data_IF_966244223481
#
_entry.id   IF_966244223481
#
_cell.length_a   1.000
_cell.length_b   1.000
_cell.length_c   1.000
_cell.angle_alpha   90.00
_cell.angle_beta   90.00
_cell.angle_gamma   90.00
#
_symmetry.space_group_name_H-M   'P 1'
#
loop_
_entity.id
_entity.type
_entity.pdbx_description
1 polymer ?
#
# COMPACT_ATOMS: atom_id res chain seq x y z
N UNK A 1 12.15 0.45 -19.87
CA UNK A 1 11.39 0.29 -18.22
C UNK A 1 10.02 -0.35 -18.27
N UNK A 2 10.13 -1.50 -17.64
CA UNK A 2 8.53 -2.03 -17.60
C UNK A 2 7.78 -1.36 -16.58
N UNK A 3 6.68 -1.06 -17.06
CA UNK A 3 5.83 -0.73 -15.52
C UNK A 3 4.86 -1.98 -15.50
N UNK A 4 4.18 -2.02 -14.11
CA UNK A 4 3.12 -2.70 -13.89
C UNK A 4 1.72 -1.87 -14.56
N UNK A 5 0.44 -1.88 -14.92
CA UNK A 5 -0.34 -1.32 -15.52
C UNK A 5 -1.72 -1.53 -14.55
N UNK A 6 -2.39 -0.61 -15.19
CA UNK A 6 -4.45 -0.56 -13.80
C UNK A 6 -4.71 -1.62 -13.98
N UNK A 7 -5.07 -2.65 -14.89
CA UNK A 7 -5.42 -4.30 -15.07
C UNK A 7 -4.80 -4.95 -13.57
N UNK A 8 -3.90 -4.75 -13.25
CA UNK A 8 -3.29 -5.69 -12.40
C UNK A 8 -3.25 -4.93 -10.93
N UNK A 9 -3.70 -3.69 -11.07
CA UNK A 9 -3.62 -2.69 -9.37
C UNK A 9 -4.90 -3.87 -8.53
N UNK A 10 -5.18 -4.61 -9.01
CA UNK A 10 -6.10 -5.28 -7.82
C UNK A 10 -6.05 -6.54 -7.34
N UNK A 11 -4.92 -7.02 -8.14
CA UNK A 11 -4.35 -8.52 -7.86
C UNK A 11 -3.42 -8.74 -8.12
N UNK A 12 -2.41 -9.38 -8.85
CA UNK A 12 -0.41 -9.53 -9.17
C UNK A 12 -0.03 -8.32 -8.62
N UNK A 13 -0.33 -6.98 -9.05
CA UNK A 13 0.69 -5.97 -8.44
C UNK A 13 0.24 -5.74 -7.08
N UNK A 14 -0.81 -6.30 -6.45
CA UNK A 14 -0.68 -5.80 -5.27
C UNK A 14 -0.34 -6.96 -4.17
N UNK A 15 -0.55 -8.43 -4.35
CA UNK A 15 0.15 -9.40 -3.91
C UNK A 15 1.46 -10.10 -4.86
N UNK A 16 2.33 -9.12 -5.38
CA UNK A 16 3.26 -10.06 -6.25
C UNK A 16 3.00 -10.42 -7.23
N UNK A 17 3.22 -11.56 -7.89
CA UNK A 17 2.87 -12.07 -9.42
C UNK A 17 2.34 -13.41 -9.10
N UNK A 18 1.42 -13.70 -7.76
CA UNK A 18 0.69 -14.63 -7.47
C UNK A 18 -0.04 -15.61 -8.36
N UNK A 19 -1.18 -14.36 -9.36
CA UNK A 19 -1.95 -15.16 -10.21
C UNK A 19 -1.41 -15.27 -11.71
N UNK A 20 -0.21 -15.45 -11.95
CA UNK A 20 0.82 -15.13 -13.41
C UNK A 20 0.99 -16.66 -13.63
N UNK A 21 -0.21 -17.55 -13.83
CA UNK A 21 -0.03 -18.91 -14.35
C UNK A 21 0.78 -19.48 -13.61
N UNK A 22 0.79 -19.60 -12.43
CA UNK A 22 1.35 -20.20 -11.21
C UNK A 22 2.70 -20.33 -11.53
N UNK A 23 3.51 -19.07 -11.90
CA UNK A 23 4.78 -19.88 -12.55
C UNK A 23 5.36 -18.97 -10.92
N UNK A 24 4.85 -18.16 -9.87
CA UNK A 24 4.99 -16.84 -8.94
C UNK A 24 4.58 -17.98 -7.64
N UNK A 25 5.01 -17.61 -6.22
CA UNK A 25 4.25 -17.95 -5.33
C UNK A 25 3.56 -17.34 -4.81
N UNK A 26 2.32 -18.03 -4.38
CA UNK A 26 1.27 -17.36 -4.30
C UNK A 26 0.83 -16.82 -2.54
N UNK A 27 0.75 -15.84 -2.57
CA UNK A 27 0.77 -15.24 -1.30
C UNK A 27 -0.17 -14.95 -1.12
N UNK A 28 -0.57 -14.63 0.22
CA UNK A 28 -2.27 -14.62 0.63
C UNK A 28 -2.45 -12.81 0.59
N UNK A 29 -3.67 -12.30 0.17
CA UNK A 29 -3.95 -11.09 0.59
C UNK A 29 -3.47 -9.74 1.26
N UNK A 30 -2.76 -8.89 1.48
CA UNK A 30 -2.80 -7.68 2.00
C UNK A 30 -2.75 -8.10 3.88
N UNK A 31 -4.07 -7.85 3.61
CA UNK A 31 -4.77 -8.56 5.24
C UNK A 31 -4.31 -9.45 5.73
N UNK A 32 -4.09 -10.60 5.07
CA UNK A 32 -3.81 -11.82 5.59
C UNK A 32 -2.27 -11.87 5.66
N UNK A 33 -1.29 -11.19 5.01
CA UNK A 33 0.10 -10.78 4.92
C UNK A 33 0.15 -10.44 6.68
N UNK A 34 -0.91 -9.04 6.89
CA UNK A 34 -0.76 -8.60 8.04
C UNK A 34 -1.09 -9.42 9.30
N UNK A 35 -1.80 -10.10 8.75
CA UNK A 35 -2.38 -10.90 10.28
C UNK A 35 -1.06 -11.94 10.55
N UNK A 36 -0.51 -12.54 9.16
CA UNK A 36 0.64 -13.76 9.59
C UNK A 36 1.53 -12.49 10.14
N UNK A 37 2.01 -11.35 9.72
CA UNK A 37 2.83 -10.70 10.32
C UNK A 37 3.18 -10.69 12.34
N UNK A 38 1.72 -10.53 12.31
CA UNK A 38 1.08 -9.86 13.36
C UNK A 38 1.22 -11.05 14.19
N UNK A 39 1.08 -12.28 13.91
CA UNK A 39 1.26 -13.77 14.75
C UNK A 39 3.03 -14.34 14.38
N UNK A 40 3.78 -13.43 13.68
CA UNK A 40 5.02 -14.04 13.46
C UNK A 40 6.13 -13.38 13.50
N UNK A 41 5.72 -12.29 13.60
CA UNK A 41 6.95 -10.84 13.49
C UNK A 41 7.17 -10.54 12.62
N UNK A 42 7.71 -9.32 12.45
CA UNK A 42 8.19 -8.09 11.52
C UNK A 42 9.47 -8.95 10.09
N UNK A 43 9.88 -9.84 10.60
CA UNK A 43 11.12 -10.68 9.82
C UNK A 43 9.86 -10.99 8.37
N UNK A 44 9.08 -11.58 8.23
CA UNK A 44 8.28 -12.26 7.18
C UNK A 44 7.74 -11.08 6.11
N UNK A 45 7.90 -9.53 6.79
CA UNK A 45 7.12 -8.15 5.77
C UNK A 45 9.23 -8.35 4.80
N UNK A 46 10.18 -8.17 5.18
CA UNK A 46 11.72 -8.44 4.85
C UNK A 46 11.61 -9.92 3.48
N UNK A 47 11.38 -10.96 4.00
CA UNK A 47 11.21 -12.02 3.59
C UNK A 47 10.20 -11.87 2.16
N UNK A 48 8.81 -11.02 2.82
CA UNK A 48 7.81 -11.00 1.24
C UNK A 48 8.35 -9.75 0.27
N UNK A 49 8.68 -8.89 0.68
CA UNK A 49 9.69 -7.89 -0.17
C UNK A 49 10.93 -8.47 -1.08
N UNK A 50 11.69 -9.14 -0.26
CA UNK A 50 12.44 -9.78 -1.43
C UNK A 50 12.20 -10.41 -2.04
N UNK A 51 11.49 -11.66 -1.88
CA UNK A 51 10.47 -12.40 -3.16
C UNK A 51 10.21 -11.61 -4.10
N UNK A 52 9.21 -10.50 -3.75
CA UNK A 52 8.41 -9.69 -5.04
C UNK A 52 10.09 -8.88 -5.46
N UNK A 53 10.70 -8.61 -5.34
CA UNK A 53 11.48 -7.50 -5.68
C UNK A 53 12.12 -8.54 -6.66
N UNK A 54 12.59 -9.60 -6.07
CA UNK A 54 13.25 -10.92 -6.99
C UNK A 54 12.46 -11.55 -8.06
N UNK A 55 11.25 -11.27 -8.22
CA UNK A 55 10.00 -12.05 -9.01
C UNK A 55 10.39 -11.22 -9.78
N UNK A 56 9.86 -9.59 -9.44
CA UNK A 56 9.61 -8.78 -10.58
C UNK A 56 10.81 -8.17 -11.82
N UNK A 57 12.22 -8.37 -11.11
CA UNK A 57 13.02 -7.94 -11.40
C UNK A 57 13.56 -9.16 -12.40
N UNK A 58 12.97 -10.40 -12.45
CA UNK A 58 13.60 -11.50 -13.21
C UNK A 58 12.58 -11.36 -14.07
N UNK A 59 11.31 -10.65 -14.48
CA UNK A 59 10.68 -10.37 -15.89
C UNK A 59 10.61 -9.03 -16.20
N UNK A 60 11.44 -8.33 -15.50
CA UNK A 60 11.72 -6.97 -15.93
C UNK A 60 10.71 -5.61 -15.48
N UNK A 61 9.77 -6.00 -14.59
CA UNK A 61 8.51 -5.29 -13.86
C UNK A 61 9.89 -4.29 -13.08
N UNK A 62 9.87 -3.25 -14.02
CA UNK A 62 10.83 -1.90 -12.87
C UNK A 62 9.63 -1.29 -11.97
N UNK A 63 8.49 -0.95 -12.11
CA UNK A 63 7.98 0.06 -11.35
C UNK A 63 6.47 -0.82 -11.37
N UNK A 64 5.97 -0.50 -9.69
CA UNK A 64 4.56 -0.61 -9.20
C UNK A 64 4.13 0.02 -8.58
N UNK A 65 2.88 0.31 -8.28
CA UNK A 65 2.19 1.15 -7.97
C UNK A 65 1.47 0.34 -6.61
N UNK A 66 1.92 0.23 -5.69
CA UNK A 66 1.98 -0.89 -4.56
C UNK A 66 2.80 -0.04 -3.69
N UNK A 67 2.42 -0.10 -2.22
CA UNK A 67 1.13 -0.75 -1.49
C UNK A 67 0.50 0.16 -0.97
N UNK A 68 -1.16 0.07 -0.32
CA UNK A 68 -1.91 0.76 -0.06
C UNK A 68 -2.03 1.19 1.44
N UNK A 69 -0.77 2.48 1.47
CA UNK A 69 -0.49 2.63 2.92
C UNK A 69 -1.89 3.50 3.70
N UNK A 70 -3.12 2.86 2.75
CA UNK A 70 -4.72 3.04 3.59
C UNK A 70 -4.78 2.56 5.37
N UNK A 71 -5.27 3.59 6.25
CA UNK A 71 -5.45 2.72 7.29
C UNK A 71 -7.40 2.35 6.93
N UNK A 72 -7.81 1.55 7.60
CA UNK A 72 -9.32 1.10 7.06
C UNK A 72 -10.30 1.32 7.69
N UNK A 73 -10.65 2.69 8.09
CA UNK A 73 -11.23 3.35 9.00
C UNK A 73 -12.87 3.23 8.90
N UNK A 74 -13.24 3.17 7.20
CA UNK A 74 -14.59 2.76 7.66
C UNK A 74 -14.35 1.39 6.65
N UNK A 75 -15.08 0.40 7.34
CA UNK A 75 -15.13 -1.02 6.76
C UNK A 75 -16.14 -1.25 5.26
N UNK A 76 -17.08 -0.24 4.94
CA UNK A 76 -18.21 0.09 4.13
C UNK A 76 -17.01 0.38 2.35
N UNK A 77 -15.53 0.63 2.95
CA UNK A 77 -14.81 0.85 1.70
C UNK A 77 -14.71 -0.04 1.04
N UNK A 78 -15.10 -0.33 -0.24
CA UNK A 78 -15.20 -1.91 -1.38
C UNK A 78 -13.70 -1.80 -1.18
N UNK A 79 -12.42 -1.35 -1.38
CA UNK A 79 -11.26 -1.70 -1.54
C UNK A 79 -10.51 -1.90 -0.01
N UNK A 80 -11.16 -2.46 0.92
CA UNK A 80 -10.55 -2.42 2.08
C UNK A 80 -9.64 -3.29 2.11
N UNK A 81 -10.24 -4.69 1.18
CA UNK A 81 -8.94 -5.65 1.33
C UNK A 81 -7.36 -5.61 0.91
N UNK A 82 -7.51 -4.92 0.28
CA UNK A 82 -6.00 -3.83 -0.72
C UNK A 82 -4.95 -3.59 0.65
N UNK A 83 -5.98 -2.92 1.70
CA UNK A 83 -5.73 -2.69 2.89
C UNK A 83 -4.29 -3.57 4.04
N UNK A 84 -3.62 -3.51 4.32
CA UNK A 84 -2.71 -3.78 5.93
C UNK A 84 -3.91 -3.87 7.01
N UNK A 85 -5.04 -3.36 6.97
CA UNK A 85 -6.19 -3.20 8.14
C UNK A 85 -6.01 -2.08 8.60
N UNK A 86 -6.53 -1.77 10.02
CA UNK A 86 -7.15 -0.67 10.67
C UNK A 86 -5.82 0.00 11.80
N UNK A 87 -4.89 -0.88 12.16
CA UNK A 87 -3.77 -0.39 13.09
C UNK A 87 -3.12 0.45 12.08
N UNK A 88 -2.77 1.31 12.85
CA UNK A 88 -1.24 2.62 11.96
C UNK A 88 -0.27 2.16 12.24
N UNK A 89 0.15 1.73 13.19
CA UNK A 89 0.87 0.78 14.28
C UNK A 89 1.88 -0.03 12.78
N UNK A 90 0.63 -1.03 13.15
CA UNK A 90 1.13 -2.38 12.12
C UNK A 90 1.93 -1.88 10.45
N UNK A 91 0.36 -1.15 9.87
CA UNK A 91 0.77 -0.21 8.41
C UNK A 91 2.10 0.49 8.34
N UNK A 92 2.56 1.35 9.33
CA UNK A 92 3.55 1.61 9.61
C UNK A 92 4.42 0.91 9.11
N UNK A 93 4.73 0.07 10.36
CA UNK A 93 5.98 -0.74 10.31
C UNK A 93 6.09 -1.74 8.99
N UNK A 94 4.93 -2.12 8.12
CA UNK A 94 4.66 -2.84 7.06
C UNK A 94 5.48 -1.81 6.04
N UNK A 95 4.75 -0.74 5.88
CA UNK A 95 5.64 0.25 4.60
C UNK A 95 6.63 0.61 5.00
N UNK A 96 7.27 0.64 6.20
CA UNK A 96 9.18 1.07 6.75
C UNK A 96 9.90 -0.02 6.19
N UNK A 97 9.16 -1.09 5.65
CA UNK A 97 10.45 -2.53 5.50
C UNK A 97 9.79 -2.69 3.93
N UNK A 98 8.67 -2.79 3.70
CA UNK A 98 8.36 -2.47 2.14
C UNK A 98 9.27 -2.00 1.25
N UNK A 99 9.17 -0.53 1.59
CA UNK A 99 10.16 0.44 0.97
C UNK A 99 10.76 -0.04 0.40
N UNK A 100 12.08 -0.05 1.23
CA UNK A 100 13.63 -0.41 1.54
C UNK A 100 13.25 -2.24 0.67
N UNK A 101 13.46 -2.72 0.75
CA UNK A 101 12.54 -4.25 0.52
C UNK A 101 12.82 -4.19 -0.59
N UNK A 102 11.57 -3.62 -1.24
CA UNK A 102 11.51 -3.88 -2.79
C UNK A 102 12.24 -2.83 -3.81
N UNK A 103 12.22 -1.83 -3.11
CA UNK A 103 13.57 -0.50 -3.77
C UNK A 103 14.81 -1.21 -3.71
N UNK A 104 15.45 -1.99 -2.70
CA UNK A 104 16.56 -2.86 -2.58
C UNK A 104 17.58 -2.22 -2.05
N UNK A 105 17.10 -0.68 -1.39
CA UNK A 105 17.51 -0.15 -0.02
C UNK A 105 17.21 0.94 1.01
N UNK A 106 17.60 1.19 1.47
CA UNK A 106 17.36 2.08 2.44
C UNK A 106 17.60 3.47 1.84
N UNK A 107 18.51 3.67 0.51
CA UNK A 107 18.71 5.28 -0.15
C UNK A 107 18.36 5.23 -1.21
N UNK A 108 17.24 4.32 -1.32
CA UNK A 108 16.21 4.30 -2.31
C UNK A 108 16.27 3.44 -3.67
N UNK A 109 15.77 3.31 -5.07
CA UNK A 109 15.90 2.41 -6.19
C UNK A 109 17.18 2.20 -6.39
N UNK A 110 17.62 0.36 -6.38
CA UNK A 110 18.97 -0.10 -6.97
C UNK A 110 18.54 -0.60 -8.40
N UNK A 111 19.30 -1.17 -8.96
CA UNK A 111 19.33 -1.36 -10.32
C UNK A 111 18.84 -2.73 -10.28
N UNK A 112 18.72 -3.27 -8.88
CA UNK A 112 17.09 -4.60 -9.38
C UNK A 112 16.31 -4.62 -8.34
N UNK A 113 16.68 -3.09 -7.74
CA UNK A 113 15.06 -2.82 -7.00
C UNK A 113 13.76 -2.35 -8.06
N UNK A 114 12.79 -2.45 -7.54
CA UNK A 114 10.90 -1.99 -7.95
C UNK A 114 11.31 -0.98 -7.72
N UNK A 115 10.41 0.06 -8.48
CA UNK A 115 10.60 1.51 -8.30
C UNK A 115 8.73 1.29 -7.68
N UNK A 116 8.81 1.72 -6.26
CA UNK A 116 7.32 1.87 -5.52
C UNK A 116 7.02 3.19 -5.58
N UNK A 117 5.12 2.79 -5.59
CA UNK A 117 4.05 4.09 -5.71
C UNK A 117 3.30 3.72 -3.95
N UNK A 118 3.67 4.34 -3.32
CA UNK A 118 2.64 4.28 -2.32
C UNK A 118 1.59 4.80 -2.05
N UNK A 119 0.42 4.38 -2.04
CA UNK A 119 -1.26 5.00 -2.18
C UNK A 119 -2.29 4.57 -1.24
N UNK A 120 -3.39 5.25 -0.65
CA UNK A 120 -3.42 6.91 -1.81
C UNK A 120 -3.38 8.06 -0.50
N UNK A 121 -2.52 8.97 -0.66
CA UNK A 121 -2.25 9.64 0.12
C UNK A 121 -3.79 11.22 0.13
N UNK A 122 -3.74 11.28 1.43
CA UNK A 122 -3.44 11.32 2.53
C UNK A 122 -4.03 10.26 3.41
N UNK A 123 -4.16 9.53 2.49
CA UNK A 123 -5.13 8.38 3.07
C UNK A 123 -6.60 7.67 3.12
N UNK A 124 -6.64 7.33 2.13
CA UNK A 124 -8.16 7.29 1.10
C UNK A 124 -9.08 6.56 1.97
N UNK A 125 -8.99 5.64 3.60
CA UNK A 125 -10.09 4.45 4.47
C UNK A 125 -10.77 5.26 5.13
N UNK A 126 -10.90 6.65 5.18
CA UNK A 126 -11.96 7.43 5.81
C UNK A 126 -13.05 7.80 4.45
N UNK A 127 -13.81 7.03 3.81
CA UNK A 127 -14.54 7.50 2.90
C UNK A 127 -15.91 7.97 3.48
N UNK A 128 -16.22 8.89 2.57
CA UNK A 128 -17.45 9.48 3.12
C UNK A 128 -18.55 8.52 2.56
N UNK A 129 -19.37 7.53 3.76
CA UNK A 129 -20.26 6.74 3.44
C UNK A 129 -19.83 5.39 2.89
N UNK A 130 -18.33 5.23 2.52
CA UNK A 130 -17.87 4.20 2.02
C UNK A 130 -17.55 4.03 0.31
N UNK A 131 -18.06 5.77 -0.19
CA UNK A 131 -18.13 5.98 -1.33
C UNK A 131 -16.82 5.69 -2.66
N UNK A 132 -16.72 4.99 -3.37
CA UNK A 132 -15.64 5.15 -4.16
C UNK A 132 -14.96 6.26 -5.11
N UNK A 133 -14.24 7.08 -4.63
CA UNK A 133 -13.81 8.15 -5.26
C UNK A 133 -13.40 8.22 -6.97
N UNK A 134 -13.78 7.09 -7.41
CA UNK A 134 -13.67 7.10 -8.81
C UNK A 134 -15.20 8.03 -9.28
N UNK A 135 -16.03 7.99 -8.68
CA UNK A 135 -17.02 8.37 -9.15
C UNK A 135 -17.74 9.74 -8.22
N UNK A 136 -18.78 10.37 -8.56
CA UNK A 136 -19.18 11.82 -8.24
C UNK A 136 -19.51 12.14 -6.01
N UNK A 137 -20.31 10.91 -6.34
CA UNK A 137 -20.15 10.72 -4.65
C UNK A 137 -19.14 10.78 -3.54
N UNK A 138 -18.34 10.27 -4.44
CA UNK A 138 -17.41 9.74 -3.13
C UNK A 138 -15.89 10.40 -3.27
N UNK A 139 -16.39 11.99 -3.51
CA UNK A 139 -15.32 13.12 -3.17
C UNK A 139 -14.75 13.36 -2.36
N UNK A 140 -14.90 12.82 -1.06
CA UNK A 140 -14.31 13.30 0.36
C UNK A 140 -14.24 12.05 0.84
N UNK A 141 -12.71 12.47 1.54
CA UNK A 141 -12.44 12.06 3.18
C UNK A 141 -12.89 12.56 4.27
N UNK A 142 -13.73 11.94 4.78
CA UNK A 142 -14.33 12.64 6.23
C UNK A 142 -13.04 11.60 7.03
N UNK A 143 -12.20 12.23 8.03
CA UNK A 143 -11.66 11.76 9.00
C UNK A 143 -12.27 12.56 10.27
N UNK A 144 -13.56 11.53 10.71
CA UNK A 144 -14.38 12.11 11.53
C UNK A 144 -14.06 12.40 12.93
N UNK A 145 -12.84 12.00 13.70
CA UNK A 145 -12.75 11.84 14.65
C UNK A 145 -11.16 13.08 14.86
N UNK A 146 -11.71 13.76 15.65
CA UNK A 146 -9.99 15.20 15.37
C UNK A 146 -8.73 14.65 15.62
N UNK A 147 -7.68 15.15 14.85
CA UNK A 147 -6.40 14.67 14.77
C UNK A 147 -6.55 13.11 14.06
N UNK A 148 -7.66 12.71 13.42
CA UNK A 148 -6.92 10.71 13.24
C UNK A 148 -6.55 11.20 12.00
N UNK A 149 -6.67 12.32 11.11
CA UNK A 149 -5.42 12.47 9.95
C UNK A 149 -4.39 11.91 10.40
N UNK A 150 -3.77 13.28 11.36
CA UNK A 150 -2.49 12.16 12.07
C UNK A 150 -2.10 11.35 12.49
N UNK A 151 -3.20 11.18 13.34
CA UNK A 151 -2.46 9.86 14.38
C UNK A 151 -2.90 8.33 13.46
N UNK A 152 -4.08 8.34 12.64
CA UNK A 152 -4.06 7.22 11.74
C UNK A 152 -4.06 6.94 10.27
N UNK A 153 -3.51 7.99 9.49
CA UNK A 153 -3.36 8.16 7.96
C UNK A 153 -2.41 8.27 7.60
N UNK A 154 -1.32 9.49 7.85
CA UNK A 154 -0.60 10.14 7.65
C UNK A 154 0.87 9.04 8.50
N UNK A 155 0.70 8.33 9.31
CA UNK A 155 2.52 7.49 9.81
C UNK A 155 2.40 7.05 8.96
N UNK A 156 1.91 6.31 7.71
CA UNK A 156 2.71 4.95 7.16
C UNK A 156 3.13 5.85 5.87
N UNK A 157 2.47 7.06 5.26
CA UNK A 157 2.85 7.88 4.23
C UNK A 157 4.11 8.59 4.97
N UNK A 158 4.60 9.06 6.21
CA UNK A 158 5.97 9.60 6.92
C UNK A 158 6.84 8.66 6.73
N UNK A 159 6.44 7.38 6.72
CA UNK A 159 7.68 6.15 6.97
C UNK A 159 7.62 5.75 5.29
N UNK A 160 6.49 5.85 4.48
CA UNK A 160 7.34 5.72 3.24
C UNK A 160 7.94 7.15 2.37
N UNK A 161 7.65 8.49 2.94
CA UNK A 161 9.11 9.68 2.77
C UNK A 161 10.33 9.49 3.49
N UNK A 162 10.41 8.92 4.57
CA UNK A 162 11.62 8.63 5.35
C UNK A 162 12.26 7.56 4.99
N UNK A 163 11.96 6.72 3.86
CA UNK A 163 12.04 5.44 3.65
C UNK A 163 12.60 5.52 1.79
N UNK A 164 11.94 6.85 1.27
CA UNK A 164 12.46 7.73 0.48
C UNK A 164 11.82 6.57 -0.61
N UNK A 165 10.04 5.81 -0.62
CA UNK A 165 9.50 5.71 -1.61
C UNK A 165 9.60 6.57 -2.96
N UNK A 166 9.83 5.55 -4.11
CA UNK A 166 9.69 6.74 -5.41
C UNK A 166 8.81 7.16 -5.94
N UNK A 167 7.66 7.44 -5.04
CA UNK A 167 6.55 7.98 -5.89
C UNK A 167 5.30 8.19 -4.58
N UNK A 168 4.61 8.46 -4.92
CA UNK A 168 3.41 8.71 -3.48
C UNK A 168 2.12 9.57 -4.60
N UNK A 169 1.12 8.87 -4.63
CA UNK A 169 -0.05 8.76 -5.26
C UNK A 169 -1.12 9.13 -4.57
N UNK A 170 -1.66 10.35 -5.12
CA UNK A 170 -2.47 11.41 -4.28
C UNK A 170 -3.97 10.45 -4.46
N UNK A 171 -4.74 10.68 -3.92
CA UNK A 171 -6.31 10.01 -3.93
C UNK A 171 -7.32 11.07 -4.62
N UNK A 172 -8.09 10.91 -5.38
CA UNK A 172 -8.90 11.48 -6.33
C UNK A 172 -9.81 12.38 -5.10
N UNK A 173 -10.42 11.67 -4.10
CA UNK A 173 -11.02 12.10 -2.65
C UNK A 173 -10.14 12.94 -1.87
N UNK A 174 -10.53 14.55 -1.72
CA UNK A 174 -10.54 15.22 -1.29
C UNK A 174 -10.50 15.30 0.46
N UNK A 175 -9.80 15.46 1.62
CA UNK A 175 -10.31 15.77 2.71
C UNK A 175 -11.32 17.15 3.00
N UNK A 176 -12.28 16.63 3.49
CA UNK A 176 -12.98 17.98 3.84
C UNK A 176 -13.01 18.47 5.22
N UNK A 177 -12.35 19.59 4.67
CA UNK A 177 -11.77 20.52 6.21
C UNK A 177 -13.18 20.66 7.11
N UNK A 178 -14.61 20.89 6.50
CA UNK A 178 -15.56 21.05 7.38
C UNK A 178 -16.21 19.78 8.34
N UNK A 179 -15.50 18.40 7.92
CA UNK A 179 -15.82 17.13 8.51
C UNK A 179 -14.46 16.73 9.03
N UNK A 180 -13.40 16.96 9.04
CA UNK A 180 -12.17 16.49 10.14
C UNK A 180 -11.45 17.07 10.99
#
# INVERSE_FOLDING_TARGET
VITSNSRNENGEVVFGMNDAAGVFPAWPGTMGIAAAVKGNGPGLVDTFAECIRREWDAVGLKKGYMYMADAMTDPRWQRTYGTFGEDPALITEMISRLVPGIQGSESGVTPEGVAVTIKHFPGGGARENGFDPHYEQGQWNVYQTEGSLGDYHLPAFKAAVEKKASSIMPYYAKPAAEKS
#
